data_IF_799954754971
#
_entry.id   IF_799954754971
#
_cell.length_a   1.000
_cell.length_b   1.000
_cell.length_c   1.000
_cell.angle_alpha   90.00
_cell.angle_beta   90.00
_cell.angle_gamma   90.00
#
_symmetry.space_group_name_H-M   'P 1'
#
loop_
_entity.id
_entity.type
_entity.pdbx_description
1 polymer ?
#
# COMPACT_ATOMS: atom_id res chain seq x y z
N UNK A 1 4.41 -15.38 -23.35
CA UNK A 1 4.93 -14.44 -22.17
C UNK A 1 4.02 -13.77 -21.47
N UNK A 2 3.24 -13.79 -20.69
CA UNK A 2 2.18 -13.09 -19.87
C UNK A 2 2.94 -11.88 -19.03
N UNK A 3 2.67 -11.08 -19.14
CA UNK A 3 2.94 -9.74 -18.03
C UNK A 3 1.44 -9.30 -17.29
N UNK A 4 2.14 -9.17 -15.97
CA UNK A 4 0.98 -9.03 -15.25
C UNK A 4 1.33 -8.03 -13.59
N UNK A 5 0.92 -7.53 -12.85
CA UNK A 5 1.39 -7.08 -11.03
C UNK A 5 0.45 -7.87 -9.86
N UNK A 6 1.35 -7.78 -8.78
CA UNK A 6 0.86 -8.09 -7.72
C UNK A 6 -0.27 -7.46 -7.51
N UNK A 7 -0.79 -6.38 -7.80
CA UNK A 7 -2.16 -5.47 -7.47
C UNK A 7 -3.50 -6.43 -8.59
N UNK A 8 -3.21 -6.38 -9.68
CA UNK A 8 -3.96 -6.86 -10.92
C UNK A 8 -4.10 -8.60 -10.54
N UNK A 9 -3.12 -9.30 -9.91
CA UNK A 9 -3.39 -10.79 -9.50
C UNK A 9 -4.35 -10.59 -7.35
N UNK A 10 -4.11 -9.23 -6.89
CA UNK A 10 -4.86 -9.38 -5.75
C UNK A 10 -6.29 -9.02 -6.22
N UNK A 11 -7.00 -8.23 -7.26
CA UNK A 11 -7.78 -8.04 -7.87
C UNK A 11 -8.73 -9.38 -7.96
N UNK A 12 -8.03 -10.36 -9.08
CA UNK A 12 -8.37 -11.79 -9.64
C UNK A 12 -8.66 -11.81 -7.91
N UNK A 13 -7.89 -12.20 -7.23
CA UNK A 13 -8.22 -12.78 -5.63
C UNK A 13 -8.91 -12.62 -4.92
N UNK A 14 -9.68 -11.29 -5.07
CA UNK A 14 -11.14 -10.48 -4.38
C UNK A 14 -12.30 -10.68 -5.20
N UNK A 15 -12.66 -10.83 -6.75
CA UNK A 15 -13.19 -11.46 -7.07
C UNK A 15 -13.36 -12.56 -6.91
N UNK A 16 -12.19 -13.52 -6.71
CA UNK A 16 -12.61 -14.99 -6.67
C UNK A 16 -12.98 -15.21 -5.27
N UNK A 17 -13.06 -14.99 -4.25
CA UNK A 17 -13.34 -14.69 -2.79
C UNK A 17 -14.42 -13.39 -3.21
N UNK A 18 -15.40 -13.00 -3.86
CA UNK A 18 -17.10 -12.78 -4.22
C UNK A 18 -17.18 -11.13 -3.80
N UNK A 19 -15.62 -10.78 -3.07
CA UNK A 19 -15.95 -9.16 -2.79
C UNK A 19 -15.84 -7.81 -4.41
N UNK A 20 -15.49 -8.27 -5.20
CA UNK A 20 -15.24 -7.30 -6.46
C UNK A 20 -16.41 -8.20 -7.48
N UNK A 21 -17.03 -7.25 -8.00
CA UNK A 21 -17.88 -7.81 -9.04
C UNK A 21 -16.98 -8.45 -10.38
N UNK A 22 -17.27 -8.95 -11.11
CA UNK A 22 -16.62 -9.29 -12.99
C UNK A 22 -16.26 -8.01 -13.55
N UNK A 23 -16.84 -6.72 -13.66
CA UNK A 23 -17.07 -5.78 -14.42
C UNK A 23 -15.79 -4.72 -13.70
N UNK A 24 -15.76 -4.80 -11.84
CA UNK A 24 -14.95 -4.24 -11.58
C UNK A 24 -13.51 -4.74 -11.67
N UNK A 25 -13.28 -6.24 -11.58
CA UNK A 25 -12.08 -6.94 -12.05
C UNK A 25 -11.69 -6.30 -13.28
N UNK A 26 -12.62 -6.47 -14.35
CA UNK A 26 -12.34 -6.14 -16.15
C UNK A 26 -11.48 -4.60 -15.80
N UNK A 27 -12.47 -3.61 -15.14
CA UNK A 27 -11.77 -2.30 -15.13
C UNK A 27 -10.27 -2.24 -14.27
N UNK A 28 -10.16 -3.17 -13.20
CA UNK A 28 -8.70 -3.07 -12.86
C UNK A 28 -7.78 -3.62 -13.80
N UNK A 29 -7.80 -4.70 -14.34
CA UNK A 29 -7.03 -5.67 -14.88
C UNK A 29 -6.55 -4.54 -16.27
N UNK A 30 -7.37 -3.62 -16.92
CA UNK A 30 -7.27 -2.55 -17.90
C UNK A 30 -6.79 -1.48 -17.31
N UNK A 31 -6.61 -1.19 -16.25
CA UNK A 31 -6.00 -0.24 -15.67
C UNK A 31 -7.19 1.48 -15.85
N UNK A 32 -8.62 0.71 -16.06
CA UNK A 32 -9.76 2.26 -16.38
C UNK A 32 -10.48 2.11 -15.08
N UNK A 33 -9.83 2.02 -13.84
CA UNK A 33 -10.38 2.08 -12.40
C UNK A 33 -10.62 3.61 -12.34
N UNK A 34 -11.61 4.00 -11.98
CA UNK A 34 -12.01 5.19 -11.60
C UNK A 34 -11.03 6.00 -10.53
N UNK A 35 -10.78 7.02 -9.92
CA UNK A 35 -10.09 7.18 -8.89
C UNK A 35 -11.02 7.42 -7.96
N UNK A 36 -11.11 7.16 -6.57
CA UNK A 36 -11.89 7.39 -5.68
C UNK A 36 -11.26 8.46 -4.66
N UNK A 37 -12.07 9.36 -3.86
CA UNK A 37 -11.63 9.90 -3.21
C UNK A 37 -10.72 9.23 -1.56
N UNK A 38 -11.02 7.78 -1.24
CA UNK A 38 -10.22 7.19 -0.82
C UNK A 38 -8.60 6.64 -1.39
N UNK A 39 -8.68 6.50 -2.58
CA UNK A 39 -7.67 6.47 -3.25
C UNK A 39 -6.87 7.57 -3.38
N UNK A 40 -7.31 9.04 -3.57
CA UNK A 40 -6.92 10.17 -3.70
C UNK A 40 -6.09 10.57 -2.22
N UNK A 41 -7.03 10.76 -1.05
CA UNK A 41 -6.34 10.73 0.26
C UNK A 41 -5.24 9.50 0.40
N UNK A 42 -5.16 8.46 0.10
CA UNK A 42 -4.19 7.11 0.21
C UNK A 42 -2.71 7.68 -0.53
N UNK A 43 -2.99 8.64 -2.12
CA UNK A 43 -2.06 8.69 -2.59
C UNK A 43 -0.97 10.47 -1.90
N UNK A 44 -2.14 11.04 -0.81
CA UNK A 44 -1.80 12.59 -0.45
C UNK A 44 -1.29 12.11 0.92
N UNK A 45 -1.57 10.90 1.50
CA UNK A 45 -0.75 10.43 2.90
C UNK A 45 0.43 9.88 2.62
N UNK A 46 1.10 8.95 1.25
CA UNK A 46 1.87 8.65 0.79
C UNK A 46 2.84 10.10 0.37
N UNK A 47 2.58 10.87 0.06
CA UNK A 47 3.38 12.15 0.06
C UNK A 47 3.55 12.74 1.05
N UNK A 48 2.40 12.76 1.88
CA UNK A 48 2.67 13.03 3.37
C UNK A 48 4.07 12.30 4.15
N UNK A 49 4.11 11.47 3.73
CA UNK A 49 5.29 10.40 4.41
C UNK A 49 6.72 10.68 4.05
N UNK A 50 6.56 10.79 2.44
CA UNK A 50 7.93 11.68 2.11
C UNK A 50 8.19 12.77 2.63
N UNK A 51 7.74 13.25 2.98
CA UNK A 51 8.21 14.81 3.30
C UNK A 51 7.92 14.99 5.24
N UNK A 52 7.50 13.89 5.64
CA UNK A 52 7.17 14.50 7.46
C UNK A 52 7.98 14.45 8.09
N UNK A 53 9.41 14.18 7.88
CA UNK A 53 10.50 15.03 8.58
C UNK A 53 11.02 16.39 8.48
N UNK A 54 10.20 16.96 7.03
CA UNK A 54 10.27 18.53 6.72
C UNK A 54 9.29 19.17 7.64
N UNK A 55 8.04 18.59 7.86
CA UNK A 55 6.98 19.18 8.57
C UNK A 55 7.25 19.25 9.92
N UNK A 56 7.09 20.93 10.50
CA UNK A 56 7.45 21.73 11.50
C UNK A 56 6.71 21.19 12.13
N UNK A 57 7.21 20.57 13.64
CA UNK A 57 6.14 20.43 14.78
C UNK A 57 4.94 21.74 15.09
N UNK A 58 4.24 21.65 15.32
CA UNK A 58 2.85 22.10 15.49
C UNK A 58 1.98 22.82 14.65
N UNK A 59 2.40 22.09 13.39
CA UNK A 59 2.29 23.01 12.13
C UNK A 59 0.99 21.80 11.30
N UNK A 60 -0.26 22.44 10.54
CA UNK A 60 -1.05 21.32 9.92
C UNK A 60 -0.48 21.22 8.53
N UNK A 61 -0.29 20.59 7.57
CA UNK A 61 -0.09 20.65 6.53
C UNK A 61 -1.24 20.10 5.59
N UNK A 62 -1.37 20.80 4.39
CA UNK A 62 -2.10 20.42 3.34
C UNK A 62 -1.01 19.58 2.18
N UNK A 63 -2.09 18.54 1.43
CA UNK A 63 -0.97 17.74 0.48
C UNK A 63 -2.20 17.38 -0.54
N UNK A 64 -2.21 17.59 -1.87
CA UNK A 64 -3.04 17.26 -2.75
C UNK A 64 -5.03 17.90 -2.14
N UNK A 65 -4.82 18.76 -1.61
CA UNK A 65 -6.18 19.60 -0.89
C UNK A 65 -6.39 18.56 0.43
N UNK A 66 -5.48 17.82 0.86
CA UNK A 66 -6.35 17.27 2.26
C UNK A 66 -5.15 17.85 3.09
N UNK A 67 -5.95 18.28 4.41
CA UNK A 67 -5.42 19.07 5.61
C UNK A 67 -5.11 17.80 6.09
N UNK A 68 -3.80 17.93 7.00
CA UNK A 68 -3.23 16.82 7.96
C UNK A 68 -2.84 17.70 9.02
N UNK A 69 -3.69 17.40 9.81
CA UNK A 69 -3.76 18.16 11.72
C UNK A 69 -1.91 17.92 12.08
N UNK A 70 -1.87 19.31 12.64
CA UNK A 70 -0.44 18.46 13.46
C UNK A 70 -0.31 17.54 14.09
N UNK A 71 -1.59 17.41 15.16
CA UNK A 71 -1.69 16.39 15.72
C UNK A 71 -1.65 15.25 15.03
N UNK A 72 -2.53 15.06 14.17
CA UNK A 72 -2.15 13.67 13.22
C UNK A 72 -0.87 13.70 13.01
N UNK A 73 -0.24 14.29 12.23
CA UNK A 73 1.50 14.21 11.85
C UNK A 73 2.21 13.97 13.02
N UNK A 74 2.05 14.56 14.26
CA UNK A 74 2.78 14.02 15.65
C UNK A 74 2.38 12.59 15.67
N UNK A 75 1.19 12.27 15.72
CA UNK A 75 0.79 10.81 16.01
C UNK A 75 1.65 9.92 14.72
N UNK A 76 0.83 9.96 13.32
CA UNK A 76 1.87 9.52 12.51
C UNK A 76 3.47 9.37 12.88
N UNK A 77 3.92 10.18 12.92
CA UNK A 77 5.32 9.73 13.39
C UNK A 77 5.96 9.42 14.07
N UNK A 78 5.14 9.08 15.94
CA UNK A 78 5.54 8.45 16.67
C UNK A 78 5.32 7.00 16.40
N UNK A 79 4.22 7.02 15.42
CA UNK A 79 4.00 5.55 14.88
C UNK A 79 4.33 4.64 13.96
N UNK A 80 4.88 5.37 13.46
CA UNK A 80 5.67 4.93 12.08
C UNK A 80 6.95 3.82 12.34
N UNK A 81 6.30 2.81 12.14
CA UNK A 81 7.07 1.24 12.58
C UNK A 81 8.33 1.59 11.83
N UNK A 82 8.52 2.02 10.74
CA UNK A 82 9.81 2.17 9.98
C UNK A 82 9.62 3.58 9.29
N UNK A 83 10.82 4.24 9.57
CA UNK A 83 10.37 5.65 8.56
C UNK A 83 11.16 5.06 7.12
N UNK A 84 10.47 6.05 6.04
CA UNK A 84 10.73 6.47 5.22
C UNK A 84 12.33 6.34 4.22
N UNK A 85 13.02 7.28 5.55
CA UNK A 85 14.36 7.44 5.41
C UNK A 85 15.49 6.38 5.82
N UNK A 86 15.06 5.52 6.48
CA UNK A 86 15.52 4.26 6.95
C UNK A 86 15.92 3.06 5.87
N UNK A 87 15.39 3.09 4.93
CA UNK A 87 15.79 2.18 3.44
C UNK A 87 14.91 3.25 2.14
N UNK A 88 14.80 1.92 0.91
CA UNK A 88 14.40 2.33 -0.48
C UNK A 88 13.16 2.49 -0.39
N UNK A 89 12.96 3.79 -1.24
CA UNK A 89 11.07 3.45 -1.02
C UNK A 89 10.68 3.65 -2.77
N UNK A 90 9.17 3.03 -2.43
CA UNK A 90 8.60 2.69 -4.18
C UNK A 90 9.82 2.48 -4.95
N UNK A 91 10.30 1.00 -4.22
CA UNK A 91 11.26 -0.34 -4.86
C UNK A 91 10.01 -0.91 -5.79
N UNK A 92 10.88 -1.31 -6.64
CA UNK A 92 10.04 -2.36 -7.77
C UNK A 92 10.74 -2.68 -8.56
N UNK A 93 10.17 -4.03 -8.27
CA UNK A 93 11.13 -5.26 -8.95
C UNK A 93 10.09 -6.30 -9.98
N UNK A 94 10.52 -7.56 -10.35
CA UNK A 94 10.07 -8.48 -11.23
C UNK A 94 10.53 -9.29 -11.15
N UNK A 95 9.79 -10.35 -11.45
CA UNK A 95 9.98 -11.91 -10.86
C UNK A 95 9.61 -13.05 -11.88
N UNK A 96 9.50 -14.02 -12.95
CA UNK A 96 9.44 -14.80 -13.59
C UNK A 96 8.98 -16.22 -12.84
N UNK A 97 8.05 -16.69 -13.24
CA UNK A 97 7.37 -17.72 -12.82
C UNK A 97 6.94 -18.43 -14.07
N UNK A 98 7.27 -19.77 -13.76
CA UNK A 98 6.55 -20.83 -15.16
C UNK A 98 5.28 -21.44 -14.28
N UNK A 99 4.37 -21.45 -15.02
CA UNK A 99 2.85 -21.33 -15.05
C UNK A 99 2.30 -22.69 -16.10
N UNK A 100 2.33 -23.58 -15.91
CA UNK A 100 1.58 -24.94 -16.60
C UNK A 100 2.77 -24.89 -18.27
N UNK A 101 3.75 -24.63 -18.45
CA UNK A 101 5.03 -24.14 -19.24
C UNK A 101 4.86 -22.58 -20.17
N UNK A 102 3.89 -22.02 -19.31
CA UNK A 102 4.16 -20.30 -19.93
C UNK A 102 4.77 -19.77 -18.94
N UNK A 103 5.74 -18.73 -19.58
CA UNK A 103 6.28 -17.52 -18.36
C UNK A 103 5.39 -16.73 -18.10
N UNK A 104 4.68 -16.08 -17.10
CA UNK A 104 4.57 -15.66 -15.95
C UNK A 104 5.32 -14.37 -15.57
N UNK A 105 5.47 -13.12 -16.27
CA UNK A 105 5.83 -11.95 -15.58
C UNK A 105 5.24 -11.12 -14.12
N UNK A 106 5.45 -10.88 -12.76
CA UNK A 106 4.78 -10.36 -12.22
C UNK A 106 5.77 -9.41 -11.66
N UNK A 107 5.09 -7.88 -11.85
CA UNK A 107 5.61 -6.99 -11.07
C UNK A 107 4.85 -6.61 -10.00
N UNK A 108 5.77 -6.01 -9.03
CA UNK A 108 5.69 -5.79 -7.63
C UNK A 108 6.40 -4.18 -7.42
N UNK A 109 6.03 -3.09 -6.76
CA UNK A 109 6.22 -1.94 -6.09
C UNK A 109 5.39 -2.21 -4.70
N UNK A 110 6.87 -2.00 -4.03
CA UNK A 110 7.05 -1.78 -2.46
C UNK A 110 6.90 -0.65 -2.24
N UNK A 111 6.42 0.11 -0.93
CA UNK A 111 6.22 1.73 -0.37
C UNK A 111 7.52 1.59 0.08
N UNK A 112 7.99 0.85 0.88
CA UNK A 112 9.91 0.82 1.79
C UNK A 112 10.14 -0.78 1.80
N UNK A 113 11.51 -0.90 1.69
CA UNK A 113 12.51 -1.93 1.88
C UNK A 113 13.78 -1.38 3.22
N UNK A 114 13.84 -2.24 4.02
CA UNK A 114 14.66 -1.62 4.65
C UNK A 114 14.99 -3.29 5.52
N UNK A 115 16.11 -3.67 4.95
CA UNK A 115 17.37 -4.92 4.59
C UNK A 115 16.00 -5.64 3.83
N UNK A 116 16.17 -6.83 4.84
CA UNK A 116 15.34 -7.87 4.31
C UNK A 116 13.14 -7.48 4.46
N UNK A 117 12.90 -6.42 5.41
CA UNK A 117 11.87 -6.28 5.64
C UNK A 117 10.98 -5.30 4.86
N UNK A 118 9.99 -6.22 4.17
CA UNK A 118 9.01 -4.90 2.84
C UNK A 118 8.13 -3.98 3.83
N UNK A 119 7.98 -2.90 3.97
CA UNK A 119 6.90 -2.23 4.62
C UNK A 119 5.93 -1.39 3.73
N UNK A 120 4.76 -1.63 4.07
CA UNK A 120 3.64 -1.44 3.64
C UNK A 120 2.20 -0.31 4.18
N UNK A 121 2.40 1.33 4.00
CA UNK A 121 2.17 1.83 4.20
C UNK A 121 0.72 2.48 3.86
N UNK A 122 -0.90 1.81 4.89
CA UNK A 122 -2.13 1.77 3.91
C UNK A 122 -3.16 2.65 4.98
N UNK A 123 -3.77 3.65 4.50
CA UNK A 123 -4.93 3.88 4.79
C UNK A 123 -6.22 3.42 4.73
N UNK A 124 -6.94 3.29 5.53
CA UNK A 124 -8.50 2.67 5.88
C UNK A 124 -9.20 3.31 6.56
N UNK A 125 -10.45 3.40 6.86
CA UNK A 125 -12.37 4.04 7.28
C UNK A 125 -11.96 2.84 8.87
N UNK A 126 -11.71 1.46 8.24
CA UNK A 126 -11.82 0.65 9.19
C UNK A 126 -10.78 -0.52 9.11
N UNK A 127 -10.46 -0.74 10.25
CA UNK A 127 -9.26 -2.03 9.89
C UNK A 127 -10.05 -3.86 10.32
N UNK A 128 -9.80 -4.20 9.17
CA UNK A 128 -10.01 -5.70 8.80
C UNK A 128 -8.78 -6.17 8.55
N UNK A 129 -8.10 -7.14 9.72
CA UNK A 129 -7.02 -8.00 9.58
C UNK A 129 -6.94 -8.76 8.43
N UNK A 130 -8.23 -9.67 8.50
CA UNK A 130 -8.60 -10.39 7.40
C UNK A 130 -8.09 -10.02 6.03
N UNK A 131 -8.50 -8.83 5.67
CA UNK A 131 -8.06 -7.91 4.32
C UNK A 131 -6.79 -8.11 3.93
N UNK A 132 -6.10 -8.17 5.34
CA UNK A 132 -4.48 -8.12 5.14
C UNK A 132 -3.53 -9.48 5.11
N UNK A 133 -4.06 -10.75 5.73
CA UNK A 133 -3.66 -11.92 5.92
C UNK A 133 -4.04 -12.70 4.73
N UNK A 134 -4.73 -12.26 4.13
CA UNK A 134 -5.89 -13.23 2.90
C UNK A 134 -5.08 -12.54 1.52
N UNK A 135 -5.07 -11.28 1.56
CA UNK A 135 -4.30 -10.89 0.13
C UNK A 135 -2.95 -11.56 -0.30
N UNK A 136 -2.81 -11.61 -1.18
CA UNK A 136 -1.62 -11.93 -2.36
C UNK A 136 -0.40 -11.20 -2.37
N UNK A 137 -0.18 -9.93 -1.91
CA UNK A 137 0.17 -8.86 -1.83
C UNK A 137 1.92 -9.33 -1.22
N UNK A 138 1.48 -9.63 0.13
CA UNK A 138 2.77 -9.94 1.20
C UNK A 138 3.53 -11.13 0.15
N UNK A 139 2.59 -12.60 0.17
CA UNK A 139 3.15 -14.22 -0.51
C UNK A 139 4.21 -13.67 -1.70
N UNK A 140 3.91 -12.27 -2.55
CA UNK A 140 4.34 -11.99 -3.77
C UNK A 140 5.46 -11.15 -3.37
N UNK A 141 5.26 -9.64 -2.31
CA UNK A 141 6.84 -9.55 -1.62
C UNK A 141 7.54 -9.82 -1.10
N UNK A 142 7.19 -11.12 -0.60
CA UNK A 142 8.57 -12.01 0.32
C UNK A 142 9.28 -12.52 -0.86
N UNK A 143 8.44 -13.18 -1.98
CA UNK A 143 9.05 -13.67 -2.75
C UNK A 143 9.86 -13.10 -3.77
N UNK A 144 9.32 -11.52 -4.29
CA UNK A 144 9.83 -11.27 -5.24
C UNK A 144 11.10 -10.13 -4.78
N UNK A 145 10.75 -9.21 -3.27
CA UNK A 145 11.74 -8.98 -3.24
C UNK A 145 12.93 -9.57 -2.23
N UNK A 146 12.73 -11.35 -2.22
CA UNK A 146 13.76 -11.80 -1.28
C UNK A 146 13.39 -11.50 0.45
N UNK A 147 12.55 -10.99 0.63
CA UNK A 147 11.74 -10.42 2.58
C UNK A 147 11.94 -11.35 3.27
N UNK A 148 12.64 -11.42 4.06
CA UNK A 148 12.04 -12.07 5.28
C UNK A 148 10.54 -12.30 5.98
N UNK A 149 10.42 -10.82 5.78
CA UNK A 149 9.29 -10.15 6.66
C UNK A 149 8.54 -9.08 5.97
N UNK A 150 6.97 -9.05 5.70
CA UNK A 150 6.31 -7.91 5.01
C UNK A 150 5.43 -6.99 6.69
N UNK A 151 5.77 -6.26 6.67
CA UNK A 151 4.64 -4.96 7.62
C UNK A 151 3.84 -4.30 7.38
N UNK A 152 2.40 -4.34 7.25
CA UNK A 152 1.83 -3.51 6.85
C UNK A 152 1.73 -2.32 8.16
N UNK A 153 2.01 -1.18 8.10
CA UNK A 153 1.76 -0.07 8.90
C UNK A 153 0.65 0.85 8.39
N UNK A 154 -0.29 0.65 9.33
CA UNK A 154 -2.18 0.84 8.67
C UNK A 154 -2.48 2.15 9.54
N UNK A 155 -3.28 2.94 9.17
CA UNK A 155 -3.74 4.22 9.32
C UNK A 155 -4.68 4.21 9.35
N UNK A 156 -5.79 4.38 10.50
CA UNK A 156 -7.23 4.16 10.07
C UNK A 156 -7.53 5.62 10.77
N UNK A 157 -8.62 6.03 9.51
CA UNK A 157 -9.05 7.59 9.41
C UNK A 157 -10.45 7.46 9.04
N UNK A 158 -11.16 8.04 10.06
CA UNK A 158 -12.39 8.27 9.96
C UNK A 158 -12.54 10.22 9.65
N UNK A 159 -13.43 10.64 8.76
CA UNK A 159 -13.69 12.02 8.48
C UNK A 159 -12.31 12.52 8.10
N UNK A 160 -11.40 12.20 7.42
CA UNK A 160 -9.77 12.87 7.52
C UNK A 160 -8.78 13.06 8.70
N UNK A 161 -9.60 12.48 9.93
CA UNK A 161 -8.81 12.44 11.06
C UNK A 161 -8.47 11.55 11.40
N UNK A 162 -7.28 11.46 11.97
CA UNK A 162 -6.49 9.77 12.70
C UNK A 162 -7.41 9.36 13.75
N UNK A 163 -7.53 8.02 13.83
CA UNK A 163 -8.12 7.71 14.56
C UNK A 163 -7.50 6.32 15.34
N UNK A 164 -6.55 5.67 14.59
CA UNK A 164 -6.08 4.40 15.19
C UNK A 164 -4.60 4.42 14.37
N UNK A 165 -3.36 3.55 14.82
CA UNK A 165 -2.43 3.36 13.85
C UNK A 165 -2.07 1.80 14.39
N UNK A 166 -2.12 0.37 13.14
CA UNK A 166 -2.19 -0.72 13.50
C UNK A 166 -0.83 -1.36 13.07
N UNK A 167 -0.27 -2.29 13.32
CA UNK A 167 0.94 -3.03 12.34
C UNK A 167 0.88 -4.46 13.02
#
# INVERSE_FOLDING_TARGET
>A
MIRTSVTKLDALHLYQQGVIELEDLIKRLRGETVETEAMQFGRAFHKLLEKIDEIEEGKDAEIDGNVFSANDILTIKNNLKYKPALGVTEIKDVKEYNVDGEIVQVSAVADLLVGETVVEYKTTKYFDIEKYINSYQWRFYMDIFDASKVVYNIFVFYNNQLREVKD
#
